data_IF_228573558404
#
_entry.id   IF_228573558404
#
_cell.length_a   1.000
_cell.length_b   1.000
_cell.length_c   1.000
_cell.angle_alpha   90.00
_cell.angle_beta   90.00
_cell.angle_gamma   90.00
#
_symmetry.space_group_name_H-M   'P 1'
#
loop_
_entity.id
_entity.type
_entity.pdbx_description
1 polymer ?
#
# COMPACT_ATOMS: atom_id res chain seq x y z
N UNK A 1 9.98 30.60 37.89
CA UNK A 1 9.15 28.97 37.49
C UNK A 1 7.53 29.22 37.15
N UNK A 2 7.66 28.71 36.21
CA UNK A 2 5.94 28.61 35.96
C UNK A 2 5.93 27.35 34.60
N UNK A 3 5.49 26.54 35.47
CA UNK A 3 5.60 25.47 34.13
C UNK A 3 3.89 25.87 33.38
N UNK A 4 4.37 25.79 32.20
CA UNK A 4 2.71 25.99 31.51
C UNK A 4 2.42 24.24 31.38
N UNK A 5 1.23 24.35 32.32
CA UNK A 5 0.17 23.36 32.72
C UNK A 5 0.03 22.62 30.82
N UNK A 6 0.05 22.07 29.69
CA UNK A 6 -0.50 21.61 28.46
C UNK A 6 -1.78 20.58 29.42
N UNK A 7 -2.63 21.06 29.35
CA UNK A 7 -3.97 20.43 29.63
C UNK A 7 -3.67 19.37 28.58
N UNK A 8 -3.67 17.89 28.99
CA UNK A 8 -3.84 16.71 28.30
C UNK A 8 -5.48 16.63 28.05
N UNK A 9 -5.71 17.10 27.04
CA UNK A 9 -6.86 16.70 26.01
C UNK A 9 -7.20 14.94 25.78
N UNK A 10 -8.04 14.21 26.23
CA UNK A 10 -9.08 13.42 27.02
C UNK A 10 -9.11 12.84 25.33
N UNK A 11 -8.83 11.35 25.22
CA UNK A 11 -9.13 11.10 24.15
C UNK A 11 -10.86 10.99 23.52
N UNK A 12 -11.71 11.29 24.43
CA UNK A 12 -12.95 11.63 23.98
C UNK A 12 -13.39 12.84 23.35
N UNK A 13 -12.20 14.06 24.05
CA UNK A 13 -12.53 15.28 23.48
C UNK A 13 -11.62 15.37 22.22
N UNK A 14 -10.34 14.69 22.02
CA UNK A 14 -10.05 14.90 20.34
C UNK A 14 -11.12 14.36 19.49
N UNK A 15 -11.87 13.07 19.93
CA UNK A 15 -12.92 12.13 19.09
C UNK A 15 -14.64 13.46 18.46
N UNK A 16 -14.39 14.07 19.58
CA UNK A 16 -16.31 14.82 19.28
C UNK A 16 -15.12 15.91 18.47
N UNK A 17 -14.32 16.03 18.24
CA UNK A 17 -14.39 17.52 17.72
C UNK A 17 -13.70 17.74 16.04
N UNK A 18 -13.68 16.75 15.39
CA UNK A 18 -13.12 16.75 13.87
C UNK A 18 -13.61 15.80 13.09
N UNK A 19 -14.45 16.29 12.35
CA UNK A 19 -14.62 16.05 10.78
C UNK A 19 -15.79 16.03 10.54
N UNK A 20 -16.17 16.67 9.46
CA UNK A 20 -17.32 16.78 8.46
C UNK A 20 -18.11 15.53 8.54
N UNK A 21 -17.05 14.67 8.02
CA UNK A 21 -17.73 13.22 7.78
C UNK A 21 -16.84 12.44 8.05
N UNK A 22 -17.63 11.64 9.33
CA UNK A 22 -16.84 9.95 9.32
C UNK A 22 -17.18 9.26 8.73
N UNK A 23 -16.66 8.63 7.81
CA UNK A 23 -17.15 7.54 6.63
C UNK A 23 -17.64 5.92 7.16
N UNK A 24 -19.13 6.29 7.10
CA UNK A 24 -19.29 4.72 7.85
C UNK A 24 -18.56 3.50 7.37
N UNK A 25 -18.27 2.45 8.35
CA UNK A 25 -17.20 1.23 8.41
C UNK A 25 -17.64 -0.09 8.03
N UNK A 26 -18.65 -0.16 6.78
CA UNK A 26 -19.20 -1.34 6.30
C UNK A 26 -18.28 -1.40 5.14
N UNK A 27 -18.42 -2.86 4.84
CA UNK A 27 -17.42 -3.64 3.47
C UNK A 27 -17.80 -2.65 2.34
N UNK A 28 -18.93 -1.72 2.35
CA UNK A 28 -19.21 -0.85 1.24
C UNK A 28 -18.56 0.90 1.53
N UNK A 29 -17.85 0.63 2.70
CA UNK A 29 -17.34 1.75 2.74
C UNK A 29 -16.30 2.67 1.91
N UNK A 30 -16.60 3.70 1.06
CA UNK A 30 -15.88 4.58 0.14
C UNK A 30 -14.13 4.94 0.58
N UNK A 31 -13.09 4.28 0.12
CA UNK A 31 -12.05 4.13 -0.24
C UNK A 31 -11.29 2.90 0.15
N UNK A 32 -11.73 2.46 0.58
CA UNK A 32 -11.23 0.56 0.85
C UNK A 32 -11.21 -0.26 -0.43
N UNK A 33 -10.21 -0.43 -0.49
CA UNK A 33 -9.30 -0.57 -1.57
C UNK A 33 -9.51 -2.14 -2.09
N UNK A 34 -8.98 -3.17 -0.93
CA UNK A 34 -8.84 -4.23 -0.83
C UNK A 34 -10.18 -5.61 -0.62
N UNK A 35 -10.96 -5.21 -0.90
CA UNK A 35 -12.43 -6.13 -0.43
C UNK A 35 -12.62 -7.06 -1.49
N UNK A 36 -13.15 -8.43 -1.06
CA UNK A 36 -13.53 -9.32 -2.59
C UNK A 36 -12.93 -10.46 -1.89
N UNK A 37 -13.37 -11.27 -2.01
CA UNK A 37 -12.77 -13.05 -2.02
C UNK A 37 -12.73 -13.62 -3.21
N UNK A 38 -11.23 -14.45 -3.20
CA UNK A 38 -11.11 -15.10 -4.03
C UNK A 38 -10.62 -14.13 -5.48
N UNK A 39 -9.98 -13.05 -5.09
CA UNK A 39 -9.58 -12.05 -5.94
C UNK A 39 -8.28 -12.76 -6.53
N UNK A 40 -8.68 -12.41 -7.64
CA UNK A 40 -7.41 -12.81 -8.97
C UNK A 40 -7.53 -11.59 -9.90
N UNK A 41 -6.57 -11.78 -10.92
CA UNK A 41 -5.88 -10.51 -11.86
C UNK A 41 -6.15 -11.15 -13.26
N UNK A 42 -6.36 -10.76 -14.40
CA UNK A 42 -6.62 -10.21 -15.78
C UNK A 42 -5.11 -9.63 -16.17
N UNK A 43 -4.29 -9.97 -17.13
CA UNK A 43 -2.96 -9.67 -17.55
C UNK A 43 -3.98 -8.38 -18.70
N UNK A 44 -3.18 -7.00 -18.70
CA UNK A 44 -3.67 -6.60 -19.73
C UNK A 44 -3.00 -6.10 -20.56
N UNK A 45 -1.88 -5.23 -20.52
CA UNK A 45 -0.24 -5.01 -21.34
C UNK A 45 1.06 -5.13 -20.60
N UNK A 46 1.53 -5.12 -21.40
CA UNK A 46 3.34 -4.56 -21.13
C UNK A 46 3.42 -3.66 -21.50
N UNK A 47 4.82 -3.49 -21.13
CA UNK A 47 5.53 -1.97 -21.76
C UNK A 47 7.10 -2.30 -21.25
N UNK A 48 8.00 -1.58 -21.85
CA UNK A 48 9.40 -0.87 -21.64
C UNK A 48 9.20 0.56 -20.83
N UNK A 49 9.54 0.09 -19.48
CA UNK A 49 9.31 1.74 -18.79
C UNK A 49 10.91 2.43 -18.35
N UNK A 50 11.30 3.50 -19.03
CA UNK A 50 12.10 4.35 -18.49
C UNK A 50 11.84 5.29 -17.25
N UNK A 51 13.18 4.93 -16.68
CA UNK A 51 12.85 5.49 -15.30
C UNK A 51 14.15 6.15 -14.64
N UNK A 52 13.84 7.14 -13.56
CA UNK A 52 15.11 8.04 -13.21
C UNK A 52 16.26 6.63 -12.41
N UNK A 53 15.37 5.33 -12.27
CA UNK A 53 16.30 4.05 -11.53
C UNK A 53 16.47 3.25 -12.52
N UNK A 54 15.86 3.33 -14.12
CA UNK A 54 16.90 3.04 -15.22
C UNK A 54 15.43 1.96 -15.76
N UNK A 55 15.78 1.22 -16.72
CA UNK A 55 14.54 0.40 -17.40
C UNK A 55 14.19 -0.68 -16.68
N UNK A 56 12.55 -0.94 -16.86
CA UNK A 56 12.08 -2.07 -15.99
C UNK A 56 11.11 -2.46 -17.36
N UNK A 57 11.03 -3.81 -17.20
CA UNK A 57 9.68 -4.34 -18.12
C UNK A 57 8.69 -4.13 -17.34
N UNK A 58 7.24 -3.62 -17.38
CA UNK A 58 6.41 -3.48 -16.44
C UNK A 58 5.12 -3.92 -17.34
N UNK A 59 4.19 -4.56 -16.36
CA UNK A 59 2.74 -5.33 -16.65
C UNK A 59 1.99 -4.63 -15.74
N UNK A 60 0.81 -4.31 -16.30
CA UNK A 60 -0.08 -4.43 -15.84
C UNK A 60 -1.67 -5.41 -15.99
N UNK A 61 -2.12 -5.45 -14.65
CA UNK A 61 -2.94 -5.80 -14.30
C UNK A 61 -4.16 -5.11 -13.84
N UNK A 62 -5.24 -6.18 -14.26
CA UNK A 62 -6.80 -5.92 -13.20
C UNK A 62 -7.09 -6.94 -12.62
N UNK A 63 -7.74 -6.41 -11.20
CA UNK A 63 -8.46 -7.34 -10.40
C UNK A 63 -9.31 -7.63 -10.61
N UNK A 64 -10.17 -9.03 -10.54
CA UNK A 64 -11.14 -9.97 -10.75
C UNK A 64 -11.83 -10.40 -9.54
N UNK A 65 -13.24 -10.09 -9.30
CA UNK A 65 -13.68 -10.73 -8.33
C UNK A 65 -13.76 -10.12 -6.69
N UNK A 66 -12.33 -8.61 -6.67
CA UNK A 66 -12.80 -7.64 -5.86
C UNK A 66 -14.18 -7.09 -5.53
N UNK A 67 -14.59 -6.40 -4.85
CA UNK A 67 -15.44 -5.02 -4.61
C UNK A 67 -15.32 -3.88 -5.36
N UNK A 68 -14.08 -3.56 -5.25
CA UNK A 68 -13.79 -2.07 -6.18
C UNK A 68 -12.16 -2.79 -7.09
N UNK A 69 -12.48 -2.35 -8.54
CA UNK A 69 -11.33 -2.72 -9.50
C UNK A 69 -10.31 -1.84 -8.90
N UNK A 70 -8.99 -2.86 -8.49
CA UNK A 70 -7.70 -2.33 -8.48
C UNK A 70 -6.89 -2.90 -9.91
N UNK A 71 -5.85 -2.21 -9.79
CA UNK A 71 -5.00 -2.34 -10.87
C UNK A 71 -3.01 -2.47 -10.74
N UNK A 72 -2.96 -3.82 -10.05
CA UNK A 72 -1.52 -3.97 -9.45
C UNK A 72 -0.48 -4.14 -10.71
N UNK A 73 0.46 -3.80 -10.66
CA UNK A 73 1.54 -3.78 -11.51
C UNK A 73 2.73 -4.44 -11.07
N UNK A 74 3.37 -4.98 -12.20
CA UNK A 74 4.44 -6.07 -11.88
C UNK A 74 5.80 -5.23 -12.51
N UNK A 75 6.63 -4.57 -11.89
CA UNK A 75 8.10 -4.34 -12.64
C UNK A 75 9.25 -5.25 -12.49
N UNK A 76 9.42 -5.58 -13.84
CA UNK A 76 10.53 -6.96 -13.61
C UNK A 76 11.67 -6.08 -14.29
N UNK A 77 12.69 -6.83 -13.92
CA UNK A 77 14.02 -6.85 -14.35
C UNK A 77 14.98 -8.30 -14.51
N UNK A 78 15.58 -8.35 -15.47
CA UNK A 78 16.19 -9.92 -16.76
C UNK A 78 15.58 -10.16 -16.88
N UNK A 79 15.49 -11.72 -17.01
CA UNK A 79 14.94 -12.93 -17.70
C UNK A 79 14.36 -13.02 -16.12
N UNK A 80 13.37 -13.31 -15.86
CA UNK A 80 12.33 -14.48 -14.65
C UNK A 80 11.86 -15.30 -15.21
N UNK A 81 11.15 -15.48 -16.18
CA UNK A 81 10.38 -17.06 -16.74
C UNK A 81 10.96 -18.06 -16.78
N UNK A 82 10.47 -19.11 -15.93
CA UNK A 82 10.57 -20.41 -15.53
C UNK A 82 11.66 -20.50 -14.37
N UNK A 83 12.48 -19.52 -13.65
CA UNK A 83 13.16 -19.42 -13.01
C UNK A 83 12.58 -20.18 -11.68
N UNK A 84 13.61 -20.29 -11.15
CA UNK A 84 12.87 -20.27 -9.61
C UNK A 84 14.23 -20.17 -8.57
N UNK A 85 13.21 -19.44 -7.54
CA UNK A 85 14.02 -18.36 -6.41
C UNK A 85 14.61 -17.20 -6.72
N UNK A 86 13.43 -16.79 -7.58
CA UNK A 86 12.99 -15.35 -7.98
C UNK A 86 13.00 -14.32 -6.98
N UNK A 87 13.69 -13.63 -6.93
CA UNK A 87 13.61 -12.04 -5.90
C UNK A 87 12.47 -11.50 -6.14
N UNK A 88 11.11 -11.74 -5.12
CA UNK A 88 9.97 -11.61 -5.24
C UNK A 88 9.64 -9.85 -4.18
N UNK A 89 9.49 -8.30 -4.34
CA UNK A 89 9.20 -7.38 -3.64
C UNK A 89 8.24 -7.21 -3.74
N UNK A 90 6.83 -7.40 -2.94
CA UNK A 90 5.19 -7.11 -3.15
C UNK A 90 5.39 -5.79 -2.29
N UNK A 91 4.91 -4.86 -2.39
CA UNK A 91 4.72 -3.42 -2.14
C UNK A 91 3.52 -2.67 -2.11
N UNK A 92 3.28 -2.45 -0.93
CA UNK A 92 1.51 -1.74 -1.10
C UNK A 92 2.00 -0.09 -1.42
N UNK A 93 1.14 0.67 -2.13
CA UNK A 93 1.04 1.83 -1.91
C UNK A 93 1.54 2.67 -1.27
N UNK A 94 1.94 4.04 -1.12
CA UNK A 94 2.19 4.75 -0.13
C UNK A 94 2.41 6.31 -1.07
N UNK A 95 1.54 6.70 -1.25
CA UNK A 95 1.41 7.98 -2.22
C UNK A 95 2.56 9.57 -1.76
N UNK A 96 1.69 9.36 -0.06
CA UNK A 96 2.40 10.33 0.65
C UNK A 96 4.14 10.06 1.06
N UNK A 97 4.52 9.01 0.87
CA UNK A 97 6.33 9.02 0.83
C UNK A 97 6.85 8.73 -0.94
N UNK A 98 5.90 8.16 -1.55
CA UNK A 98 6.75 7.87 -3.09
C UNK A 98 6.52 8.96 -3.71
N UNK A 99 5.40 9.43 -3.61
CA UNK A 99 5.16 10.90 -4.63
C UNK A 99 5.75 12.36 -4.13
N UNK A 100 5.34 12.21 -2.59
CA UNK A 100 5.47 13.75 -1.88
C UNK A 100 7.06 13.46 -1.29
N UNK A 101 7.16 12.58 -0.95
CA UNK A 101 8.62 12.34 -0.21
C UNK A 101 8.72 12.42 1.27
N UNK A 102 7.13 12.29 1.89
CA UNK A 102 6.95 12.72 3.19
C UNK A 102 7.92 11.61 4.17
N UNK A 103 8.61 12.16 5.61
CA UNK A 103 9.17 11.09 6.23
C UNK A 103 8.69 11.12 7.26
N UNK A 104 7.12 10.73 7.19
CA UNK A 104 6.79 10.10 8.13
C UNK A 104 6.53 8.49 8.39
N UNK A 105 7.21 7.88 7.10
CA UNK A 105 6.99 6.50 6.84
C UNK A 105 8.67 6.69 5.83
N UNK A 106 9.24 4.73 5.88
CA UNK A 106 10.09 4.89 5.05
C UNK A 106 9.91 4.29 3.57
N UNK A 107 8.55 4.38 3.16
CA UNK A 107 7.79 3.36 2.15
C UNK A 107 8.98 3.11 0.80
N UNK A 108 8.70 4.55 0.71
CA UNK A 108 9.78 5.08 -0.66
C UNK A 108 11.39 4.21 -0.65
N UNK A 109 11.80 4.32 0.80
CA UNK A 109 13.39 3.99 0.60
C UNK A 109 13.13 2.11 0.59
N UNK A 110 11.98 1.89 1.18
CA UNK A 110 11.48 0.23 0.76
C UNK A 110 11.47 -0.26 -0.25
N UNK A 111 11.00 1.02 -1.66
CA UNK A 111 10.62 0.75 -3.00
C UNK A 111 11.50 0.81 -3.92
N UNK A 112 12.79 1.98 -3.71
CA UNK A 112 13.95 2.54 -3.80
C UNK A 112 15.22 1.25 -4.05
N UNK A 113 15.10 0.57 -2.52
CA UNK A 113 15.19 -0.39 -2.22
C UNK A 113 15.27 -1.78 -3.29
N UNK A 114 13.87 -2.49 -3.46
CA UNK A 114 13.52 -3.23 -4.23
C UNK A 114 13.76 -2.92 -5.27
N UNK A 115 13.73 -1.88 -6.19
CA UNK A 115 13.93 -1.69 -7.39
C UNK A 115 15.93 -2.28 -7.66
N UNK A 116 16.45 -1.27 -6.57
CA UNK A 116 17.50 -1.45 -6.63
C UNK A 116 18.24 -2.84 -6.87
N UNK A 117 17.60 -3.85 -5.66
CA UNK A 117 17.82 -4.80 -5.39
C UNK A 117 17.53 -5.87 -6.70
N UNK A 118 16.38 -5.92 -7.02
CA UNK A 118 16.03 -6.60 -8.85
C UNK A 118 16.58 -6.21 -9.89
N UNK A 119 17.26 -5.03 -9.73
CA UNK A 119 18.10 -5.06 -10.94
C UNK A 119 19.04 -5.39 -10.87
N UNK A 120 19.56 -5.22 -9.49
CA UNK A 120 20.87 -5.63 -9.77
C UNK A 120 21.39 -7.38 -10.05
N UNK A 121 20.11 -8.01 -9.55
CA UNK A 121 20.45 -9.63 -9.40
C UNK A 121 19.01 -10.38 -10.20
N UNK A 122 18.14 -9.44 -11.10
CA UNK A 122 16.94 -9.67 -11.73
C UNK A 122 15.93 -10.25 -10.38
N UNK A 123 14.54 -9.99 -11.05
CA UNK A 123 13.84 -9.90 -9.84
C UNK A 123 12.25 -9.04 -10.43
N UNK A 124 11.59 -9.34 -9.33
CA UNK A 124 9.97 -8.29 -9.63
C UNK A 124 9.63 -8.04 -8.49
N UNK A 125 9.18 -6.46 -8.90
CA UNK A 125 8.03 -5.46 -8.23
C UNK A 125 6.79 -5.72 -8.05
N UNK A 126 6.24 -6.35 -7.57
CA UNK A 126 4.49 -6.09 -7.21
C UNK A 126 4.20 -5.20 -6.60
N UNK A 127 3.84 -3.73 -7.39
CA UNK A 127 2.94 -3.00 -6.96
C UNK A 127 1.48 -2.96 -6.83
N UNK A 128 1.26 -2.80 -5.42
CA UNK A 128 0.07 -2.97 -5.52
C UNK A 128 -0.89 -1.61 -4.49
N UNK A 129 -1.76 -1.50 -5.30
CA UNK A 129 -2.23 -0.23 -4.82
C UNK A 129 -3.58 0.38 -3.98
N UNK A 130 -2.63 -0.14 -2.89
CA UNK A 130 -3.71 -0.31 -1.28
C UNK A 130 -2.95 0.38 -0.33
N UNK A 131 -3.70 1.73 -0.80
CA UNK A 131 -3.09 2.64 0.39
C UNK A 131 -3.07 3.03 1.68
N UNK A 132 -2.52 3.26 2.37
CA UNK A 132 -3.15 3.30 4.19
C UNK A 132 -3.18 2.01 4.61
N UNK A 133 -3.05 0.79 3.65
CA UNK A 133 -2.91 -0.18 4.74
C UNK A 133 -4.25 -0.83 4.06
N UNK A 134 -5.21 0.24 2.98
CA UNK A 134 -6.47 -0.27 2.18
C UNK A 134 -7.63 0.29 2.95
N UNK A 135 -7.18 1.21 3.57
CA UNK A 135 -8.24 2.57 4.10
C UNK A 135 -8.40 3.38 3.40
N UNK A 136 -7.67 3.49 2.25
CA UNK A 136 -7.37 4.70 0.96
C UNK A 136 -6.60 6.05 1.61
N UNK A 137 -5.81 7.30 0.91
CA UNK A 137 -5.59 7.98 1.32
C UNK A 137 -5.96 8.99 1.88
N UNK A 138 -7.16 9.60 1.80
CA UNK A 138 -7.94 10.40 2.27
C UNK A 138 -8.26 9.90 4.09
N UNK A 139 -8.49 9.12 4.15
CA UNK A 139 -8.42 8.22 5.51
C UNK A 139 -7.27 8.11 6.06
N UNK A 140 -6.33 8.27 5.21
CA UNK A 140 -4.57 7.84 6.08
C UNK A 140 -4.37 9.44 6.47
N UNK A 141 -4.28 10.51 5.76
CA UNK A 141 -4.65 12.05 5.80
C UNK A 141 -5.39 12.23 7.24
N UNK A 142 -6.76 11.75 7.30
CA UNK A 142 -7.46 12.14 8.46
C UNK A 142 -6.77 11.26 10.08
N UNK A 143 -5.97 9.91 9.40
CA UNK A 143 -5.10 9.46 10.61
C UNK A 143 -4.20 10.56 11.39
N UNK A 144 -3.76 10.40 10.59
CA UNK A 144 -2.57 11.59 10.37
C UNK A 144 -2.80 13.01 11.26
N UNK A 145 -4.03 13.29 10.76
CA UNK A 145 -4.45 14.94 11.71
C UNK A 145 -4.92 14.48 13.11
N UNK A 146 -5.49 13.30 13.10
CA UNK A 146 -5.92 12.75 14.45
C UNK A 146 -4.30 12.34 15.18
N UNK A 147 -3.35 12.15 15.01
CA UNK A 147 -1.90 11.70 15.12
C UNK A 147 -1.44 13.08 15.97
N UNK A 148 -1.66 14.22 14.69
CA UNK A 148 -1.12 15.73 15.32
C UNK A 148 -1.87 16.02 16.64
N UNK A 149 -2.79 15.66 16.93
CA UNK A 149 -3.47 16.13 17.62
C UNK A 149 -3.05 15.30 19.12
N UNK A 150 -2.00 14.18 19.17
CA UNK A 150 -1.26 14.16 20.46
C UNK A 150 -1.52 12.33 20.37
N UNK A 151 -2.83 11.72 19.38
CA UNK A 151 -2.78 10.44 19.41
C UNK A 151 -2.12 9.70 18.69
N UNK A 152 -1.69 8.34 19.51
CA UNK A 152 -1.11 7.54 18.69
C UNK A 152 -1.82 6.83 17.68
N UNK A 153 -1.17 6.26 17.17
CA UNK A 153 -1.25 5.56 15.72
C UNK A 153 -2.86 4.33 16.20
N UNK A 154 -2.27 3.94 17.11
CA UNK A 154 -3.54 2.82 17.19
C UNK A 154 -4.95 3.40 18.02
N UNK A 155 -4.62 3.86 19.07
CA UNK A 155 -5.82 5.74 19.17
C UNK A 155 -6.60 6.12 18.04
N UNK A 156 -5.69 6.10 16.86
CA UNK A 156 -6.34 7.43 15.98
C UNK A 156 -7.17 6.38 15.15
N UNK A 157 -6.50 5.21 14.65
CA UNK A 157 -7.58 4.24 14.20
C UNK A 157 -8.24 3.43 15.06
N UNK A 158 -8.47 3.64 16.22
CA UNK A 158 -9.34 3.03 17.05
C UNK A 158 -10.89 4.28 17.36
N UNK A 159 -10.37 5.26 16.98
CA UNK A 159 -11.36 7.11 17.37
C UNK A 159 -12.07 6.74 15.82
N UNK A 160 -11.44 6.60 14.61
CA UNK A 160 -11.92 6.33 13.17
C UNK A 160 -12.40 5.16 13.06
N UNK A 161 -12.27 3.83 13.78
CA UNK A 161 -12.99 2.62 13.78
C UNK A 161 -12.94 1.65 12.52
N UNK A 162 -11.10 2.27 12.03
CA UNK A 162 -11.18 1.01 11.10
C UNK A 162 -9.94 -0.42 11.67
N UNK A 163 -10.47 -1.28 11.33
CA UNK A 163 -9.34 -2.40 11.41
C UNK A 163 -7.91 -1.79 11.33
N UNK A 164 -6.93 -2.66 11.86
CA UNK A 164 -5.74 -2.37 11.84
C UNK A 164 -4.94 -2.44 10.49
N UNK A 165 -5.77 -3.38 9.63
CA UNK A 165 -5.38 -3.90 7.72
C UNK A 165 -6.55 -4.34 7.30
N UNK A 166 -6.60 -3.56 6.31
CA UNK A 166 -7.79 -4.42 5.04
C UNK A 166 -6.77 -4.77 3.93
N UNK A 167 -5.74 -4.89 3.54
CA UNK A 167 -4.70 -5.61 2.70
C UNK A 167 -5.53 -6.51 2.67
N UNK A 168 -5.45 -6.62 1.05
CA UNK A 168 -5.38 -8.51 0.75
C UNK A 168 -4.33 -8.79 -0.59
N UNK A 169 -3.66 -9.80 -0.17
CA UNK A 169 -2.43 -10.22 -1.36
C UNK A 169 -2.85 -11.91 -2.17
N UNK A 170 -4.19 -11.66 -2.11
CA UNK A 170 -5.10 -13.17 -2.93
C UNK A 170 -4.34 -12.86 -4.40
N UNK A 171 -4.39 -11.43 -5.52
CA UNK A 171 -4.29 -11.03 -6.54
C UNK A 171 -2.72 -11.82 -6.71
N UNK A 172 -1.69 -11.57 -5.94
CA UNK A 172 -0.07 -11.63 -6.05
C UNK A 172 0.25 -13.33 -6.34
N UNK A 173 -0.43 -14.53 -6.37
CA UNK A 173 -0.15 -15.48 -6.85
C UNK A 173 -0.63 -15.57 -7.83
N UNK A 174 -1.84 -14.93 -8.55
CA UNK A 174 -2.58 -14.98 -9.80
C UNK A 174 -1.19 -14.03 -10.79
N UNK A 175 -0.60 -13.24 -10.36
CA UNK A 175 0.29 -12.73 -10.95
C UNK A 175 1.91 -13.30 -10.93
N UNK A 176 2.15 -13.72 -10.48
CA UNK A 176 3.03 -14.89 -10.29
C UNK A 176 3.35 -15.98 -10.90
N UNK A 177 2.16 -16.49 -10.93
CA UNK A 177 1.54 -17.87 -12.14
C UNK A 177 1.69 -17.34 -13.57
N UNK A 178 0.87 -16.16 -13.73
CA UNK A 178 1.06 -15.34 -15.28
C UNK A 178 2.26 -15.00 -15.94
N UNK A 179 3.36 -14.80 -14.79
CA UNK A 179 4.84 -14.64 -14.97
C UNK A 179 5.42 -15.81 -15.51
N UNK A 180 4.85 -16.87 -14.85
CA UNK A 180 5.77 -18.13 -15.06
C UNK A 180 6.79 -18.44 -13.81
N UNK A 181 6.74 -17.44 -12.91
CA UNK A 181 8.09 -17.12 -11.90
C UNK A 181 7.50 -17.92 -10.84
N UNK A 182 8.61 -18.72 -9.89
CA UNK A 182 8.34 -19.58 -8.57
C UNK A 182 9.50 -18.56 -7.74
N UNK A 183 8.77 -18.01 -6.48
CA UNK A 183 9.42 -17.15 -5.98
C UNK A 183 9.92 -17.79 -4.48
N UNK A 184 11.24 -17.31 -4.23
CA UNK A 184 11.99 -18.22 -3.10
C UNK A 184 11.40 -17.72 -2.29
N UNK A 185 10.73 -16.10 -1.72
CA UNK A 185 10.62 -15.36 -0.27
C UNK A 185 9.64 -14.10 -0.91
N UNK A 186 8.52 -13.95 0.03
CA UNK A 186 8.15 -12.39 -0.56
C UNK A 186 8.51 -11.58 1.21
N UNK A 187 9.50 -11.23 1.06
CA UNK A 187 10.08 -9.28 1.41
C UNK A 187 9.18 -8.68 1.50
#
# INVERSE_FOLDING_TARGET
MTQLQKSKKTVADIAQATFKHVPVLDANAPGLTCLGDQVTTTFVAETALPTDGGMFRVRAYRSVGSLRESEPIAMITGDVRGKRNVPVRVHDQCFTSEVFGSLKCDCREQLDYAKAYTKQHGGVVIYMPQEGRGIGLANKIMAYSMQERGLDTVDANRVLGFKDDYRSYEPVPAILKDLGVQADCLW
#
